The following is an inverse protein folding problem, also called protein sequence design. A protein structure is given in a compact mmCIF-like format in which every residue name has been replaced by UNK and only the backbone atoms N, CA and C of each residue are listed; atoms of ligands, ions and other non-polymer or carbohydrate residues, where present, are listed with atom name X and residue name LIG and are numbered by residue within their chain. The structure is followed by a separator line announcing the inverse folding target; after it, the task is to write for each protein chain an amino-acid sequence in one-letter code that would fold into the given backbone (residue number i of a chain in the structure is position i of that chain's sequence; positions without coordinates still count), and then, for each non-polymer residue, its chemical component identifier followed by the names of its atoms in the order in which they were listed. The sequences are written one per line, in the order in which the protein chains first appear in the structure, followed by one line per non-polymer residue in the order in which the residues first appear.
data_IF_106699382358
#
_entry.id   IF_106699382358
#
_cell.length_a   1.000
_cell.length_b   1.000
_cell.length_c   1.000
_cell.angle_alpha   90.00
_cell.angle_beta   90.00
_cell.angle_gamma   90.00
#
_symmetry.space_group_name_H-M   'P 1'
#
loop_
_entity.id
_entity.type
_entity.pdbx_description
1 polymer ?
#
# COMPACT_ATOMS: atom_id res chain seq x y z
N UNK A 1 5.64 11.04 -11.70
CA UNK A 1 5.25 11.54 -12.72
C UNK A 1 3.83 10.90 -13.22
N UNK A 2 2.97 11.41 -13.49
CA UNK A 2 1.72 11.65 -13.52
C UNK A 2 1.06 10.69 -14.93
N UNK A 3 1.20 9.47 -14.20
CA UNK A 3 0.93 8.55 -15.75
C UNK A 3 -0.80 8.17 -15.72
N UNK A 4 -1.68 8.22 -16.73
CA UNK A 4 -3.15 7.28 -17.12
C UNK A 4 -2.40 5.98 -17.47
N UNK A 5 -4.23 5.18 -16.70
CA UNK A 5 -3.96 4.05 -18.08
C UNK A 5 -4.90 4.03 -18.96
N UNK A 6 -4.86 2.73 -19.33
CA UNK A 6 -5.81 2.73 -20.91
C UNK A 6 -6.81 1.59 -20.24
N UNK A 7 -6.35 0.88 -19.30
CA UNK A 7 -7.68 -0.35 -18.89
C UNK A 7 -8.50 0.21 -18.31
N UNK A 8 -9.28 -0.32 -19.00
CA UNK A 8 -11.09 -0.14 -18.70
C UNK A 8 -11.01 -1.20 -17.16
N UNK A 9 -12.59 -0.40 -16.54
CA UNK A 9 -12.83 -1.10 -15.42
C UNK A 9 -13.58 -2.03 -15.14
N UNK A 10 -14.49 -2.01 -16.97
CA UNK A 10 -15.07 -2.91 -17.02
C UNK A 10 -14.54 -4.16 -17.51
N UNK A 11 -13.13 -4.11 -17.78
CA UNK A 11 -12.43 -5.36 -18.22
C UNK A 11 -11.65 -6.07 -17.24
N UNK A 12 -12.30 -5.27 -16.00
CA UNK A 12 -11.03 -6.38 -14.68
C UNK A 12 -11.75 -7.81 -14.64
N UNK A 13 -10.93 -8.65 -14.36
CA UNK A 13 -11.31 -9.69 -14.49
C UNK A 13 -11.90 -10.21 -12.73
N UNK A 14 -10.79 -9.15 -11.77
CA UNK A 14 -12.06 -8.92 -10.46
C UNK A 14 -11.84 -7.61 -10.16
N UNK A 15 -12.63 -7.69 -8.76
CA UNK A 15 -13.20 -6.00 -8.55
C UNK A 15 -13.49 -6.36 -7.03
N UNK A 16 -13.02 -5.62 -5.80
CA UNK A 16 -13.67 -6.03 -4.75
C UNK A 16 -13.66 -4.48 -3.91
N UNK A 17 -14.22 -3.78 -3.15
CA UNK A 17 -14.51 -3.24 -2.13
C UNK A 17 -13.91 -3.48 -1.05
N UNK A 18 -13.22 -2.45 -0.43
CA UNK A 18 -12.80 -2.53 0.69
C UNK A 18 -12.69 -1.39 1.55
N UNK A 19 -13.52 -1.78 2.58
CA UNK A 19 -14.35 -1.21 3.87
C UNK A 19 -13.04 -0.53 4.49
N UNK A 20 -12.71 1.07 5.12
CA UNK A 20 -11.91 1.25 5.93
C UNK A 20 -11.88 0.37 7.25
N UNK A 21 -10.47 -0.10 7.40
CA UNK A 21 -10.05 -0.56 8.23
C UNK A 21 -10.03 -2.28 8.01
N UNK A 22 -10.49 -2.35 6.94
CA UNK A 22 -10.96 -3.75 7.03
C UNK A 22 -9.91 -4.17 5.73
N UNK A 23 -8.84 -5.47 5.63
CA UNK A 23 -7.97 -5.78 4.86
C UNK A 23 -8.32 -6.35 3.50
N UNK A 24 -7.13 -6.80 2.49
CA UNK A 24 -7.29 -7.26 1.22
C UNK A 24 -6.18 -8.44 1.28
N UNK A 25 -6.01 -9.53 0.97
CA UNK A 25 -5.07 -10.58 0.47
C UNK A 25 -5.57 -11.17 -0.50
N UNK A 26 -4.54 -11.26 -1.42
CA UNK A 26 -4.98 -12.34 -2.43
C UNK A 26 -3.33 -12.80 -3.52
N UNK A 27 -3.28 -13.93 -4.34
CA UNK A 27 -2.12 -13.87 -5.40
C UNK A 27 -2.54 -13.27 -6.11
N UNK A 28 -1.59 -12.14 -7.25
CA UNK A 28 -1.31 -11.81 -8.74
C UNK A 28 -0.79 -12.22 -9.20
N UNK A 29 -0.74 -12.76 -10.12
CA UNK A 29 -0.67 -14.25 -11.20
C UNK A 29 0.58 -13.18 -11.60
N UNK A 30 1.94 -13.70 -11.87
CA UNK A 30 2.68 -12.77 -13.23
C UNK A 30 2.14 -12.23 -14.68
N UNK A 31 2.62 -11.08 -14.81
CA UNK A 31 1.89 -10.02 -15.38
C UNK A 31 0.83 -9.59 -15.56
N UNK A 32 -0.37 -10.10 -14.52
CA UNK A 32 -1.17 -9.08 -13.64
C UNK A 32 -1.05 -8.06 -13.73
N UNK A 33 -2.05 -7.06 -13.78
CA UNK A 33 -1.91 -5.62 -12.85
C UNK A 33 -2.73 -5.54 -11.99
N UNK A 34 -2.97 -5.24 -11.06
CA UNK A 34 -3.45 -4.20 -10.15
C UNK A 34 -3.66 -3.27 -9.93
N UNK A 35 -4.97 -2.62 -9.54
CA UNK A 35 -5.30 -1.25 -9.45
C UNK A 35 -6.11 -1.12 -8.14
N UNK A 36 -5.26 -0.10 -7.57
CA UNK A 36 -5.86 0.57 -6.05
C UNK A 36 -6.60 2.04 -6.39
N UNK A 37 -8.18 1.76 -6.39
CA UNK A 37 -8.79 3.25 -6.91
C UNK A 37 -9.14 3.90 -5.47
N UNK A 38 -8.97 4.93 -5.46
CA UNK A 38 -9.22 5.91 -4.04
C UNK A 38 -10.82 5.96 -4.77
N UNK A 39 -11.74 6.04 -3.75
CA UNK A 39 -13.13 5.89 -4.39
C UNK A 39 -13.99 7.47 -3.64
N UNK A 40 -13.35 7.87 -2.69
CA UNK A 40 -13.74 8.99 -2.34
C UNK A 40 -12.44 10.16 -2.20
N UNK A 41 -11.66 10.09 -2.54
CA UNK A 41 -10.34 11.00 -2.33
C UNK A 41 -9.89 10.49 -0.85
N UNK A 42 -8.40 11.28 -0.49
CA UNK A 42 -7.69 11.52 0.83
C UNK A 42 -7.44 9.56 0.64
N UNK A 43 -7.84 9.09 0.84
CA UNK A 43 -7.91 7.99 1.47
C UNK A 43 -6.37 7.01 1.12
N UNK A 44 -5.78 6.48 2.27
CA UNK A 44 -4.43 6.07 2.47
C UNK A 44 -4.36 4.64 2.86
N UNK A 45 -4.01 3.54 1.77
CA UNK A 45 -3.64 2.13 1.74
C UNK A 45 -2.24 1.64 2.08
N UNK A 46 -2.35 1.02 3.23
CA UNK A 46 -0.92 0.60 3.71
C UNK A 46 -0.82 -1.23 3.06
N UNK A 47 0.21 -0.93 2.35
CA UNK A 47 0.23 -2.21 1.11
C UNK A 47 1.46 -3.10 1.31
N UNK A 48 1.80 -4.17 1.76
CA UNK A 48 2.66 -5.24 1.79
C UNK A 48 2.65 -6.38 0.73
N UNK A 49 4.41 -6.57 0.00
CA UNK A 49 4.01 -7.24 -0.92
C UNK A 49 5.09 -8.49 -0.70
N UNK A 50 4.73 -9.67 -1.34
CA UNK A 50 5.54 -11.24 -1.09
C UNK A 50 5.79 -11.64 -2.29
N UNK A 51 6.70 -12.56 -2.57
CA UNK A 51 6.57 -13.19 -3.60
C UNK A 51 5.82 -14.64 -2.80
N UNK A 52 4.85 -15.35 -3.95
CA UNK A 52 3.90 -16.46 -4.09
C UNK A 52 4.55 -17.57 -3.40
N UNK A 53 5.89 -17.74 -4.13
CA UNK A 53 6.55 -18.63 -3.83
C UNK A 53 7.28 -19.18 -3.08
N UNK A 54 7.85 -18.14 -1.97
CA UNK A 54 8.25 -17.91 -1.00
C UNK A 54 8.54 -16.66 0.19
N UNK A 55 7.18 -16.42 0.90
CA UNK A 55 7.01 -15.10 1.30
C UNK A 55 8.58 -14.25 2.54
N UNK A 56 9.32 -15.22 2.35
CA UNK A 56 10.79 -14.56 2.98
C UNK A 56 11.50 -13.22 1.51
N UNK A 57 11.21 -14.01 0.27
CA UNK A 57 11.35 -13.10 -0.65
C UNK A 57 9.90 -11.77 -0.42
N UNK A 58 10.26 -10.70 -0.32
CA UNK A 58 9.79 -9.64 -0.05
C UNK A 58 9.92 -8.02 -0.51
N UNK A 59 9.17 -7.63 -0.60
CA UNK A 59 8.80 -6.02 -0.67
C UNK A 59 10.92 -5.66 -0.01
N UNK A 60 11.70 -4.44 -0.62
CA UNK A 60 11.86 -4.17 0.25
C UNK A 60 12.47 -2.43 -0.06
N UNK A 61 11.82 -1.77 0.65
CA UNK A 61 11.71 -0.21 0.32
C UNK A 61 13.11 0.14 0.66
N UNK A 62 14.23 -0.16 1.29
CA UNK A 62 15.37 -0.17 1.22
C UNK A 62 16.43 0.10 -0.17
N UNK A 63 16.23 -1.56 -0.78
CA UNK A 63 16.73 -1.82 -2.42
C UNK A 63 15.79 -0.79 -3.46
N UNK A 64 14.70 -0.80 -2.86
CA UNK A 64 13.90 0.06 -3.92
C UNK A 64 14.17 1.73 -4.11
N UNK A 65 14.32 2.03 -3.17
CA UNK A 65 14.52 3.32 -2.77
C UNK A 65 16.52 3.35 -3.45
N UNK A 66 17.01 2.58 -3.44
CA UNK A 66 18.70 2.60 -3.37
C UNK A 66 18.47 2.50 -5.34
N UNK A 67 17.89 2.20 -5.69
CA UNK A 67 18.25 1.20 -7.19
C UNK A 67 17.05 2.59 -8.02
N UNK A 68 16.17 2.96 -7.94
CA UNK A 68 15.81 3.94 -8.12
C UNK A 68 16.62 5.60 -7.61
N UNK A 69 17.11 6.10 -6.76
CA UNK A 69 17.58 6.90 -6.34
C UNK A 69 16.65 7.99 -5.74
N UNK A 70 15.36 7.50 -5.53
CA UNK A 70 14.11 8.73 -4.99
C UNK A 70 13.63 7.97 -3.89
N UNK A 71 13.01 8.67 -3.17
CA UNK A 71 12.67 7.86 -1.78
C UNK A 71 10.92 8.37 -2.02
N UNK A 72 10.56 8.50 -3.43
CA UNK A 72 8.91 8.84 -3.37
C UNK A 72 8.69 7.61 -4.39
N UNK A 73 7.91 6.68 -4.51
CA UNK A 73 7.28 5.77 -5.26
C UNK A 73 6.35 6.48 -6.38
N UNK A 74 6.17 6.27 -7.56
CA UNK A 74 5.39 6.86 -8.86
C UNK A 74 6.05 5.95 -9.69
N UNK A 75 4.70 5.81 -11.24
CA UNK A 75 5.10 5.50 -12.34
C UNK A 75 5.94 5.22 -12.99
N UNK A 76 6.70 4.26 -12.90
CA UNK A 76 8.04 3.97 -13.74
C UNK A 76 9.07 3.17 -12.77
N UNK A 77 8.46 2.96 -11.47
CA UNK A 77 9.11 2.29 -10.02
C UNK A 77 9.00 1.15 -10.43
N UNK A 78 10.04 0.53 -10.26
CA UNK A 78 10.21 -1.12 -10.17
C UNK A 78 10.34 -1.34 -8.58
N UNK A 79 10.10 -1.87 -8.10
CA UNK A 79 9.46 -2.32 -6.82
C UNK A 79 10.82 -3.66 -6.50
N UNK A 80 11.67 -3.52 -5.83
CA UNK A 80 12.40 -4.77 -5.73
C UNK A 80 12.10 -5.71 -4.62
N UNK A 81 12.17 -6.75 -4.89
CA UNK A 81 12.39 -7.51 -3.32
C UNK A 81 13.73 -7.31 -2.53
N UNK A 82 13.43 -7.98 -1.27
CA UNK A 82 14.85 -8.05 -0.58
C UNK A 82 15.99 -9.07 -0.82
N UNK A 83 16.11 -9.56 -1.82
CA UNK A 83 16.67 -10.50 -2.67
C UNK A 83 17.19 -9.61 -4.34
N UNK A 84 16.93 -8.26 -4.38
CA UNK A 84 16.73 -7.88 -5.72
C UNK A 84 16.61 -8.17 -6.72
N UNK A 85 15.30 -9.29 -6.89
CA UNK A 85 14.78 -9.28 -8.33
C UNK A 85 13.08 -8.29 -8.55
N UNK A 86 13.06 -7.79 -9.20
CA UNK A 86 11.85 -7.17 -9.97
C UNK A 86 10.32 -8.11 -9.00
N UNK A 87 9.76 -7.19 -8.11
CA UNK A 87 8.44 -7.56 -7.57
C UNK A 87 7.43 -7.26 -8.57
N UNK A 88 6.66 -5.90 -8.71
CA UNK A 88 5.93 -5.42 -9.40
C UNK A 88 6.61 -4.04 -10.27
N UNK A 89 5.94 -3.50 -11.24
CA UNK A 89 6.35 -2.18 -11.56
C UNK A 89 4.41 -1.41 -11.41
N UNK A 90 5.06 -0.25 -11.17
CA UNK A 90 4.27 1.02 -10.92
C UNK A 90 3.81 1.22 -12.73
N UNK A 91 3.07 1.08 -13.29
CA UNK A 91 2.65 1.17 -14.56
C UNK A 91 2.03 2.29 -14.78
N UNK A 92 0.90 2.72 -13.64
CA UNK A 92 -0.13 4.16 -13.71
C UNK A 92 0.34 4.41 -12.27
N UNK A 93 -0.14 5.98 -12.60
CA UNK A 93 -0.28 6.74 -11.51
C UNK A 93 -0.61 7.89 -11.24
N UNK A 94 -1.76 8.60 -10.86
CA UNK A 94 -2.43 9.58 -11.21
C UNK A 94 -2.42 10.40 -10.28
N UNK A 95 -1.49 10.09 -9.13
CA UNK A 95 -1.24 11.06 -7.81
C UNK A 95 0.30 11.79 -8.18
N UNK A 96 0.77 10.90 -8.49
CA UNK A 96 2.38 11.44 -8.95
C UNK A 96 3.47 11.17 -8.10
N UNK A 97 3.38 10.42 -6.36
CA UNK A 97 3.69 10.38 -5.70
C UNK A 97 3.41 9.48 -4.52
N UNK A 98 3.85 8.23 -4.01
CA UNK A 98 3.32 7.90 -2.76
C UNK A 98 4.52 7.70 -1.98
N UNK A 99 4.38 7.65 -0.38
CA UNK A 99 5.42 7.07 0.66
C UNK A 99 5.61 5.48 0.79
N UNK A 100 6.67 5.38 1.27
CA UNK A 100 7.50 4.25 1.70
C UNK A 100 8.42 4.35 3.13
N UNK A 101 8.24 5.33 3.38
CA UNK A 101 9.66 5.44 4.64
C UNK A 101 8.69 5.64 5.84
N UNK A 102 7.22 6.21 6.16
CA UNK A 102 6.43 5.96 6.68
C UNK A 102 5.87 4.43 7.04
N UNK A 103 6.45 3.90 8.64
CA UNK A 103 5.69 2.53 8.85
C UNK A 103 3.82 2.79 9.30
N UNK A 104 3.29 1.48 8.64
CA UNK A 104 1.75 1.62 8.78
C UNK A 104 1.57 1.99 10.59
N UNK A 105 0.14 2.44 10.65
CA UNK A 105 -0.38 2.84 11.87
C UNK A 105 -0.49 1.29 13.03
N UNK A 106 0.02 1.20 14.40
CA UNK A 106 -0.59 0.45 14.69
C UNK A 106 -0.63 0.69 16.24
N UNK A 107 -1.51 -0.16 17.14
CA UNK A 107 -1.63 0.66 18.63
C UNK A 107 -0.90 0.96 19.12
N UNK A 108 0.52 0.52 19.49
CA UNK A 108 1.56 1.08 20.24
C UNK A 108 2.44 2.32 19.21
N UNK A 109 2.30 2.54 18.04
CA UNK A 109 2.77 4.12 17.58
C UNK A 109 1.84 5.09 18.23
N UNK A 110 0.38 4.60 17.97
CA UNK A 110 -0.67 5.58 18.16
C UNK A 110 -0.39 5.72 19.66
N UNK A 111 -0.34 4.89 20.91
CA UNK A 111 -0.08 5.33 22.20
C UNK A 111 1.02 6.21 22.05
N UNK A 112 2.16 6.04 21.75
CA UNK A 112 3.60 7.42 21.71
C UNK A 112 2.99 8.30 21.24
N UNK A 113 2.59 8.34 20.01
CA UNK A 113 2.50 9.75 19.41
C UNK A 113 1.55 10.41 19.60
N UNK A 114 0.37 10.08 19.47
CA UNK A 114 -1.17 10.68 20.03
C UNK A 114 -1.71 10.72 21.44
N UNK A 115 -1.71 9.48 22.17
CA UNK A 115 -2.30 9.63 23.26
C UNK A 115 -2.22 8.31 23.96
N UNK A 116 -2.30 7.79 25.03
CA UNK A 116 -2.56 6.41 25.89
C UNK A 116 -4.00 6.00 25.46
N UNK A 117 -5.49 6.89 25.31
CA UNK A 117 -6.35 6.51 25.03
C UNK A 117 -6.94 6.15 23.46
N UNK A 118 -5.89 6.35 23.16
CA UNK A 118 -5.50 5.89 20.82
C UNK A 118 -5.49 4.20 21.07
N UNK A 119 -5.35 3.60 22.45
CA UNK A 119 -5.03 2.29 22.47
C UNK A 119 -6.01 1.32 21.53
N UNK A 120 -7.54 1.64 22.25
CA UNK A 120 -8.70 0.30 21.77
C UNK A 120 -9.07 1.07 19.75
N UNK A 121 -8.39 1.88 19.38
CA UNK A 121 -8.64 2.75 18.24
C UNK A 121 -7.99 1.73 17.20
N UNK A 122 -8.77 1.53 16.09
CA UNK A 122 -7.86 0.21 15.06
C UNK A 122 -7.08 1.23 14.36
N UNK A 123 -6.21 -0.09 13.89
CA UNK A 123 -4.93 -0.25 13.37
C UNK A 123 -4.91 -0.63 12.26
N UNK A 124 -3.96 -0.05 11.10
CA UNK A 124 -3.48 -1.08 9.95
C UNK A 124 -2.81 -2.55 10.12
N UNK A 125 -2.28 -2.34 11.57
CA UNK A 125 -1.28 -3.33 11.73
C UNK A 125 -2.06 -4.41 12.30
N UNK A 126 -2.78 -4.00 12.97
CA UNK A 126 -4.11 -4.87 13.55
C UNK A 126 -4.73 -5.49 12.01
N UNK A 127 -5.77 -4.30 11.37
CA UNK A 127 -5.85 -5.52 9.95
C UNK A 127 -4.82 -6.51 9.53
N UNK A 128 -3.68 -5.96 9.36
CA UNK A 128 -2.96 -6.75 8.53
C UNK A 128 -3.08 -8.48 9.60
N UNK A 129 -2.34 -8.43 10.66
CA UNK A 129 -2.88 -9.41 11.92
C UNK A 129 -3.70 -9.85 11.65
N UNK A 130 -4.91 -9.59 11.41
CA UNK A 130 -6.01 -10.37 11.30
C UNK A 130 -6.13 -11.23 10.09
N UNK A 131 -5.56 -10.62 8.80
CA UNK A 131 -5.43 -11.32 7.77
C UNK A 131 -4.70 -12.34 7.47
N UNK A 132 -3.48 -12.52 8.27
CA UNK A 132 -2.30 -13.61 7.85
C UNK A 132 -2.80 -14.71 9.07
N UNK A 133 -3.78 -14.33 10.49
CA UNK A 133 -4.70 -15.43 10.87
C UNK A 133 -5.38 -16.29 10.28
N UNK A 134 -6.38 -15.36 9.75
CA UNK A 134 -7.89 -15.36 8.66
C UNK A 134 -7.25 -16.79 7.77
N UNK A 135 -6.01 -16.56 6.99
CA UNK A 135 -5.29 -17.00 5.61
C UNK A 135 -4.22 -17.21 5.79
N UNK A 136 -4.10 -18.65 6.76
CA UNK A 136 -2.88 -19.35 7.16
C UNK A 136 -2.28 -20.05 5.34
N UNK A 137 -2.99 -20.25 4.63
CA UNK A 137 -2.83 -20.79 3.29
C UNK A 137 -1.62 -19.80 2.55
N UNK A 138 -1.16 -18.51 3.30
CA UNK A 138 -0.09 -17.70 2.53
C UNK A 138 0.69 -17.74 3.24
N UNK A 139 0.86 -18.65 4.39
CA UNK A 139 2.11 -18.71 5.21
C UNK A 139 2.59 -17.53 5.54
N UNK A 140 2.39 -17.29 6.15
CA UNK A 140 2.64 -15.01 6.39
C UNK A 140 2.31 -15.55 7.81
N UNK A 141 2.76 -14.75 8.72
CA UNK A 141 2.62 -14.92 10.33
C UNK A 141 3.30 -13.07 10.52
N UNK A 142 3.15 -13.13 12.23
CA UNK A 142 3.60 -11.36 12.77
C UNK A 142 5.03 -11.18 12.45
N UNK A 143 6.20 -12.26 11.86
CA UNK A 143 7.29 -11.71 11.30
C UNK A 143 7.47 -11.24 10.09
N UNK A 144 6.68 -11.44 9.24
CA UNK A 144 6.58 -11.25 8.18
C UNK A 144 6.57 -9.71 7.82
N UNK A 145 5.38 -9.21 8.46
CA UNK A 145 5.00 -7.73 8.28
C UNK A 145 6.01 -6.78 8.86
N UNK A 146 6.39 -6.14 7.59
CA UNK A 146 7.67 -5.51 7.57
C UNK A 146 7.90 -4.19 6.92
N UNK A 147 8.71 -3.66 6.20
CA UNK A 147 8.51 -2.59 5.36
C UNK A 147 7.29 -2.19 4.22
N UNK A 148 6.26 -1.35 4.71
CA UNK A 148 4.82 -1.39 3.45
C UNK A 148 5.38 0.01 2.82
N UNK A 149 4.29 -0.31 1.58
CA UNK A 149 4.38 1.56 0.53
C UNK A 149 2.65 2.02 1.18
N UNK A 150 2.48 3.50 1.56
CA UNK A 150 1.69 4.30 1.79
C UNK A 150 1.05 4.38 0.54
N UNK A 151 0.29 3.95 -0.19
CA UNK A 151 -0.41 4.35 -1.50
C UNK A 151 -1.18 5.53 -0.89
N UNK A 152 -0.85 6.84 -1.75
CA UNK A 152 -2.06 7.81 -1.52
C UNK A 152 -2.07 9.13 -0.20
N UNK A 153 -0.99 8.46 0.55
CA UNK A 153 -0.21 9.05 1.95
C UNK A 153 0.37 10.21 1.22
N UNK A 154 0.60 11.32 1.84
CA UNK A 154 1.20 12.43 1.72
C UNK A 154 2.49 12.57 2.75
N UNK A 155 3.40 12.20 2.71
CA UNK A 155 4.78 11.93 3.57
C UNK A 155 5.85 13.22 3.39
N UNK A 156 5.52 14.44 2.99
CA UNK A 156 7.07 15.44 2.49
C UNK A 156 8.20 14.81 3.39
N UNK A 157 9.37 15.05 2.84
CA UNK A 157 10.20 14.95 3.41
C UNK A 157 11.07 16.35 3.19
N UNK A 158 11.58 17.18 4.08
CA UNK A 158 11.96 18.17 4.06
C UNK A 158 14.07 18.39 3.60
N UNK A 159 14.34 18.96 3.40
CA UNK A 159 15.81 19.26 3.00
C UNK A 159 16.64 19.17 4.26
N UNK A 160 16.58 19.60 5.57
CA UNK A 160 16.79 19.26 6.89
C UNK A 160 16.70 17.70 7.46
N UNK A 161 15.90 17.09 6.32
CA UNK A 161 15.58 15.57 6.72
C UNK A 161 13.78 15.34 8.09
N UNK A 162 12.86 16.43 8.07
CA UNK A 162 12.13 16.29 8.59
C UNK A 162 10.81 15.75 7.72
N UNK A 163 10.61 15.20 8.25
CA UNK A 163 8.81 13.76 7.99
C UNK A 163 7.89 14.73 8.40
N UNK A 164 6.69 14.95 7.97
CA UNK A 164 5.39 15.26 8.21
C UNK A 164 4.26 14.33 7.83
N UNK A 165 3.14 14.03 8.43
CA UNK A 165 1.79 13.02 8.13
C UNK A 165 1.44 14.91 7.28
N UNK A 166 0.68 14.96 6.17
CA UNK A 166 0.18 16.04 4.92
C UNK A 166 -1.62 15.62 4.78
N UNK A 167 -1.92 16.19 4.37
CA UNK A 167 -3.22 15.88 3.90
C UNK A 167 -2.82 14.84 2.60
N UNK A 168 -3.54 13.96 2.61
CA UNK A 168 -3.10 12.81 1.37
C UNK A 168 -3.17 14.26 -0.20
N UNK A 169 -3.05 13.46 -0.98
CA UNK A 169 -2.59 13.61 -2.56
C UNK A 169 -3.75 13.32 -3.11
N UNK A 170 -4.69 12.56 -3.26
CA UNK A 170 -5.27 11.64 -3.54
C UNK A 170 -7.34 12.39 -3.76
N UNK A 171 -7.67 12.34 -4.74
CA UNK A 171 -9.24 13.31 -5.03
C UNK A 171 -10.10 11.66 -5.35
N UNK A 172 -11.35 11.90 -5.57
CA UNK A 172 -11.76 11.02 -6.07
C UNK A 172 -11.56 10.50 -7.50
N UNK A 173 -11.64 8.84 -7.20
CA UNK A 173 -11.30 8.58 -9.22
C UNK A 173 -9.98 8.08 -9.42
N UNK A 174 -8.27 8.78 -8.28
CA UNK A 174 -7.85 8.44 -8.31
C UNK A 174 -6.98 7.25 -8.07
N UNK A 175 -6.08 6.99 -8.88
CA UNK A 175 -5.57 5.33 -9.04
C UNK A 175 -3.83 5.26 -8.99
N UNK A 176 -3.50 4.30 -8.39
CA UNK A 176 -2.54 3.68 -8.92
C UNK A 176 -2.61 1.81 -9.58
N UNK A 177 -1.60 1.45 -10.50
CA UNK A 177 -1.53 0.53 -11.31
C UNK A 177 -0.64 -0.03 -11.19
N UNK A 178 -0.61 -1.91 -10.67
CA UNK A 178 1.18 -2.20 -10.93
C UNK A 178 1.01 -3.48 -11.24
N UNK A 179 2.08 -3.92 -12.14
CA UNK A 179 1.99 -4.79 -13.04
C UNK A 179 2.93 -5.84 -11.88
N UNK A 180 2.70 -7.14 -11.69
CA UNK A 180 3.11 -8.08 -11.32
C UNK A 180 4.51 -8.80 -12.00
N UNK A 181 5.87 -8.97 -11.67
CA UNK A 181 6.58 -9.31 -12.52
C UNK A 181 7.10 -10.43 -12.26
N UNK A 182 6.43 -11.35 -11.42
CA UNK A 182 6.37 -12.49 -11.02
C UNK A 182 5.17 -12.49 -10.11
N UNK A 183 5.11 -14.34 -9.56
CA UNK A 183 3.43 -14.37 -8.28
C UNK A 183 3.73 -13.68 -7.10
N UNK A 184 2.64 -12.87 -6.73
CA UNK A 184 3.31 -11.95 -5.87
C UNK A 184 1.84 -11.96 -4.79
N UNK A 185 2.01 -12.07 -3.68
CA UNK A 185 1.00 -11.80 -2.38
C UNK A 185 0.60 -10.56 -2.50
N UNK A 186 -0.46 -9.60 -2.45
CA UNK A 186 -0.39 -8.58 -1.99
C UNK A 186 -1.24 -8.63 -0.89
N UNK A 187 -0.87 -8.08 0.15
CA UNK A 187 -1.67 -7.74 1.19
C UNK A 187 -1.95 -5.81 1.61
N UNK A 188 -2.91 -5.73 1.70
CA UNK A 188 -4.09 -4.45 2.10
C UNK A 188 -4.61 -4.40 3.60
N UNK A 189 -3.96 -3.04 3.70
CA UNK A 189 -4.84 -2.49 5.14
C UNK A 189 -5.74 -1.53 4.67
N UNK A 190 -6.40 -1.26 4.34
CA UNK A 190 -6.95 0.38 4.33
C UNK A 190 -7.41 0.82 5.01
N UNK A 191 -6.23 2.22 5.25
CA UNK A 191 -6.04 2.54 6.87
C UNK A 191 -7.20 3.49 7.55
N UNK A 192 -7.35 2.92 8.47
CA UNK A 192 -8.33 3.51 9.75
C UNK A 192 -7.85 4.90 10.31
N UNK A 193 -6.63 5.43 10.36
CA UNK A 193 -6.53 6.28 10.60
C UNK A 193 -7.36 7.27 10.97
N UNK A 194 -7.25 7.87 12.52
CA UNK A 194 -8.23 9.46 12.73
C UNK A 194 -7.75 10.12 13.40
N UNK A 195 -5.93 10.34 13.99
CA UNK A 195 -4.90 10.97 14.87
C UNK A 195 -4.64 12.27 13.76
N UNK A 196 -4.42 12.06 12.70
CA UNK A 196 -3.72 12.81 11.57
C UNK A 196 -4.53 12.82 10.25
N UNK A 197 -3.32 13.88 9.46
CA UNK A 197 -4.34 14.42 8.49
C UNK A 197 -4.84 13.33 7.20
N UNK A 198 -3.98 12.45 7.28
CA UNK A 198 -3.68 10.99 6.37
C UNK A 198 -4.64 10.69 5.03
N UNK A 199 -5.75 10.69 5.91
CA UNK A 199 -7.27 10.89 5.08
C UNK A 199 -8.61 11.57 5.04
N UNK A 200 -7.85 12.36 5.87
CA UNK A 200 -8.70 14.07 6.40
C UNK A 200 -9.62 13.80 7.60
N UNK A 201 -9.34 12.84 8.33
CA UNK A 201 -10.13 13.00 9.36
C UNK A 201 -11.31 11.49 9.09
N UNK A 202 -11.58 11.21 8.00
CA UNK A 202 -12.61 10.51 7.37
C UNK A 202 -12.34 9.41 6.12
N UNK A 203 -12.20 8.00 7.09
CA UNK A 203 -11.26 6.88 6.57
C UNK A 203 -12.67 6.57 5.29
N UNK A 204 -12.58 6.53 4.08
CA UNK A 204 -13.36 5.87 3.12
C UNK A 204 -12.65 4.66 2.39
N UNK A 205 -13.67 4.12 2.05
CA UNK A 205 -13.56 2.76 1.14
C UNK A 205 -12.29 2.62 0.16
N UNK A 206 -11.76 1.80 -0.65
CA UNK A 206 -10.89 1.90 -2.39
C UNK A 206 -11.74 0.48 -2.52
N UNK A 207 -11.17 0.26 -3.91
CA UNK A 207 -11.54 -0.42 -4.77
C UNK A 207 -10.14 -1.02 -5.30
N UNK A 208 -10.09 -3.02 -5.27
CA UNK A 208 -9.17 -3.20 -5.59
C UNK A 208 -9.76 -3.81 -7.30
N UNK A 209 -9.22 -3.40 -8.37
CA UNK A 209 -9.20 -4.03 -9.60
C UNK A 209 -8.32 -4.52 -10.22
N UNK A 210 -8.51 -5.88 -10.45
CA UNK A 210 -7.43 -6.89 -11.21
C UNK A 210 -7.79 -7.28 -12.90
N UNK A 211 -6.60 -7.02 -13.36
CA UNK A 211 -6.74 -7.47 -15.06
C UNK A 211 -5.75 -8.51 -15.67
N UNK A 212 -6.02 -9.69 -15.93
CA UNK A 212 -5.01 -10.51 -16.90
C UNK A 212 -4.26 -9.62 -18.19
N UNK A 213 -3.13 -10.45 -18.21
CA UNK A 213 -2.47 -10.07 -19.30
C UNK A 213 -2.38 -10.45 -20.63
#
# INVERSE_FOLDING_TARGET
MIKESTRQPEQACFREVVAAGDYFIRTLDQGQTVRLLDLEGNQAADTLFYSAADPAERYSAMDTIREQGNVYLTAGTVLMSNRMNPLLEIVADTCGRHDTLGGACATESNTVRYDLEKRCMHACRDSWMLAVNQHPEFHLGKRDITHNINFFMNVPVTAEGGLTFEDGISAPGKYVELTARMDTVILISNCPQLNNPCNGYNPTPIEVLIWDH
#
